data_IF_436170148295
#
_entry.id   IF_436170148295
#
_cell.length_a   1.000
_cell.length_b   1.000
_cell.length_c   1.000
_cell.angle_alpha   90.00
_cell.angle_beta   90.00
_cell.angle_gamma   90.00
#
_symmetry.space_group_name_H-M   'P 1'
#
loop_
_entity.id
_entity.type
_entity.pdbx_description
1 polymer ?
#
# COMPACT_ATOMS: atom_id res chain seq x y z
N UNK A 1 -45.03 34.09 -0.53
CA UNK A 1 -44.79 33.75 0.98
C UNK A 1 -44.25 32.62 0.64
N UNK A 2 -43.24 32.30 1.22
CA UNK A 2 -42.67 31.96 2.74
C UNK A 2 -42.89 30.39 2.61
N UNK A 3 -41.66 29.52 2.67
CA UNK A 3 -40.61 28.61 3.71
C UNK A 3 -41.94 28.01 4.55
N UNK A 4 -41.25 26.81 5.17
CA UNK A 4 -39.93 25.81 5.16
C UNK A 4 -40.24 24.56 5.42
N UNK A 5 -39.75 23.77 5.12
CA UNK A 5 -39.05 22.66 6.04
C UNK A 5 -37.94 21.76 5.47
N UNK A 6 -36.71 22.59 5.95
CA UNK A 6 -35.54 21.65 5.05
C UNK A 6 -34.53 21.98 6.65
N UNK A 7 -34.98 21.04 7.24
CA UNK A 7 -33.98 20.97 8.44
C UNK A 7 -33.60 19.63 9.01
N UNK A 8 -32.77 18.94 9.15
CA UNK A 8 -32.69 17.63 9.17
C UNK A 8 -32.87 16.38 8.32
N UNK A 9 -31.65 16.48 7.28
CA UNK A 9 -31.29 15.02 7.06
C UNK A 9 -29.58 15.04 7.35
N UNK A 10 -29.13 13.69 7.98
CA UNK A 10 -27.35 14.11 8.84
C UNK A 10 -26.45 13.87 7.64
N UNK A 11 -26.25 14.76 7.98
CA UNK A 11 -24.83 15.32 6.79
C UNK A 11 -23.72 14.19 7.17
N UNK A 12 -24.19 12.68 6.95
CA UNK A 12 -23.25 11.74 7.10
C UNK A 12 -23.36 10.66 5.96
N UNK A 13 -23.97 11.66 5.04
CA UNK A 13 -24.50 10.19 3.60
C UNK A 13 -23.98 10.85 1.94
N UNK A 14 -23.25 12.46 2.33
CA UNK A 14 -22.73 13.26 1.32
C UNK A 14 -21.04 13.55 1.79
N UNK A 15 -20.69 12.51 1.21
CA UNK A 15 -19.41 12.26 1.16
C UNK A 15 -19.42 12.37 0.20
N UNK A 16 -18.61 13.66 -0.49
CA UNK A 16 -18.99 14.52 -1.88
C UNK A 16 -18.26 13.58 -2.59
N UNK A 17 -18.69 12.96 -4.00
CA UNK A 17 -17.99 12.75 -4.90
C UNK A 17 -16.79 13.15 -5.75
N UNK A 18 -16.64 14.87 -5.40
CA UNK A 18 -15.46 16.12 -5.02
C UNK A 18 -14.58 15.41 -4.03
N UNK A 19 -14.36 14.24 -3.40
CA UNK A 19 -13.46 13.96 -2.42
C UNK A 19 -12.72 12.40 -2.72
N UNK A 20 -11.27 12.32 -2.66
CA UNK A 20 -10.73 11.42 -2.98
C UNK A 20 -11.57 10.29 -2.05
N UNK A 21 -11.65 8.94 -2.02
CA UNK A 21 -11.23 8.35 -3.50
C UNK A 21 -12.50 8.44 -4.73
N UNK A 22 -13.20 9.47 -4.46
CA UNK A 22 -14.00 9.43 -5.81
C UNK A 22 -15.12 8.79 -6.22
N UNK A 23 -15.58 7.68 -5.56
CA UNK A 23 -16.02 7.14 -5.16
C UNK A 23 -16.99 6.68 -3.76
N UNK A 24 -18.20 5.92 -4.54
CA UNK A 24 -19.51 5.61 -2.79
C UNK A 24 -19.04 4.22 -2.45
N UNK A 25 -18.89 3.99 -1.29
CA UNK A 25 -18.47 2.36 -1.19
C UNK A 25 -19.14 2.15 0.29
N UNK A 26 -19.08 1.21 0.99
CA UNK A 26 -19.92 1.01 2.00
C UNK A 26 -18.77 1.34 3.28
N UNK A 27 -17.67 0.89 3.06
CA UNK A 27 -16.58 1.18 4.07
C UNK A 27 -15.18 2.08 3.64
N UNK A 28 -14.92 2.66 4.05
CA UNK A 28 -13.19 3.68 3.77
C UNK A 28 -12.74 3.43 4.45
N UNK A 29 -12.52 2.32 5.38
CA UNK A 29 -11.73 2.07 6.85
C UNK A 29 -10.69 1.71 6.59
N UNK A 30 -9.44 1.84 6.36
CA UNK A 30 -7.94 1.08 6.18
C UNK A 30 -7.82 -0.15 7.01
N UNK A 31 -8.10 -0.38 8.23
CA UNK A 31 -7.84 -1.71 8.70
C UNK A 31 -9.00 -2.43 8.17
N UNK A 32 -9.88 -2.24 7.36
CA UNK A 32 -10.97 -3.14 6.76
C UNK A 32 -10.20 -4.18 5.39
N UNK A 33 -8.68 -3.38 5.29
CA UNK A 33 -8.17 -3.60 3.93
C UNK A 33 -6.67 -5.06 4.81
N UNK A 34 -7.01 -6.18 3.69
CA UNK A 34 -5.98 -6.95 4.44
C UNK A 34 -4.61 -6.75 3.51
N UNK A 35 -4.70 -5.59 3.04
CA UNK A 35 -3.39 -4.87 2.06
C UNK A 35 -3.00 -3.61 2.62
N UNK A 36 -2.10 -3.23 2.53
CA UNK A 36 -1.47 -2.05 2.69
C UNK A 36 0.01 -2.09 1.48
N UNK A 37 0.14 -0.78 1.22
CA UNK A 37 1.14 0.15 0.42
C UNK A 37 2.64 0.05 1.15
N UNK A 38 3.65 0.05 1.32
CA UNK A 38 4.74 0.94 2.21
C UNK A 38 5.38 2.16 1.10
N UNK A 39 6.63 2.53 1.63
CA UNK A 39 7.12 3.73 1.33
C UNK A 39 7.39 3.49 0.08
N UNK A 40 7.36 4.43 -1.16
CA UNK A 40 7.94 4.18 -2.82
C UNK A 40 9.17 4.47 -2.55
N UNK A 41 9.61 3.51 -2.90
CA UNK A 41 11.09 3.21 -3.60
C UNK A 41 11.53 4.39 -4.98
N UNK A 42 12.69 5.34 -4.98
CA UNK A 42 12.37 5.90 -6.15
C UNK A 42 13.99 5.77 -6.77
N UNK A 43 13.76 5.71 -8.15
CA UNK A 43 14.97 4.98 -8.79
C UNK A 43 14.86 6.58 -10.12
N UNK A 44 16.25 6.89 -10.24
CA UNK A 44 16.11 7.84 -11.56
C UNK A 44 18.12 7.51 -12.42
N UNK A 45 17.59 7.64 -13.80
CA UNK A 45 18.93 7.40 -14.28
C UNK A 45 19.20 6.47 -14.93
N UNK A 46 19.40 5.39 -14.20
CA UNK A 46 19.93 3.71 -14.57
C UNK A 46 18.69 3.00 -15.11
N UNK A 47 19.13 2.72 -16.78
CA UNK A 47 17.70 2.23 -17.23
C UNK A 47 16.32 2.92 -17.59
N UNK A 48 16.53 3.96 -17.30
CA UNK A 48 15.38 4.95 -17.92
C UNK A 48 16.13 5.88 -18.53
N UNK A 49 14.89 6.54 -19.64
CA UNK A 49 15.29 7.68 -20.86
C UNK A 49 15.31 8.84 -19.65
N UNK A 50 16.30 9.80 -20.22
CA UNK A 50 16.37 11.30 -19.23
C UNK A 50 15.55 12.04 -19.11
N UNK A 51 14.80 12.22 -17.84
CA UNK A 51 13.48 13.19 -17.18
C UNK A 51 12.80 11.79 -16.85
N UNK A 52 13.06 10.80 -16.87
CA UNK A 52 12.04 9.92 -16.07
C UNK A 52 12.51 9.18 -14.68
N UNK A 53 12.01 8.75 -13.86
CA UNK A 53 12.09 8.08 -12.64
C UNK A 53 11.03 6.61 -12.49
N UNK A 54 11.52 6.20 -11.78
CA UNK A 54 10.80 4.72 -11.52
C UNK A 54 10.47 4.63 -10.06
N UNK A 55 9.15 5.11 -9.49
CA UNK A 55 8.66 4.72 -8.20
C UNK A 55 7.78 3.54 -8.34
N UNK A 56 8.20 2.89 -7.39
CA UNK A 56 7.66 1.41 -7.16
C UNK A 56 7.10 1.15 -5.21
N UNK A 57 5.71 0.97 -5.72
CA UNK A 57 5.79 1.15 -4.26
C UNK A 57 4.93 -0.57 -3.61
N UNK A 58 5.37 -0.95 -2.64
CA UNK A 58 5.53 -2.62 -2.48
C UNK A 58 4.04 -2.73 -1.90
N UNK A 59 3.58 -4.01 -1.98
CA UNK A 59 2.04 -4.25 -2.59
C UNK A 59 2.51 -5.29 -1.30
N UNK A 60 1.92 -5.01 0.01
CA UNK A 60 2.29 -6.36 1.51
C UNK A 60 0.97 -6.65 1.83
N UNK A 61 0.34 -8.11 2.20
CA UNK A 61 -0.22 -9.04 2.84
C UNK A 61 -0.16 -8.67 4.33
N UNK A 62 -0.89 -7.96 5.55
CA UNK A 62 -1.28 -7.72 6.73
C UNK A 62 -1.01 -9.24 7.19
N UNK A 63 0.15 -9.37 8.28
CA UNK A 63 0.35 -10.77 9.00
C UNK A 63 -1.41 -10.90 9.83
N UNK A 64 -1.50 -11.81 9.44
CA UNK A 64 -2.99 -12.86 10.00
C UNK A 64 -4.41 -12.22 9.05
N UNK A 65 -3.85 -11.46 7.89
CA UNK A 65 -4.78 -11.12 7.07
C UNK A 65 -6.04 -10.62 7.33
N UNK A 66 -7.30 -10.95 7.42
CA UNK A 66 -8.40 -10.79 8.14
C UNK A 66 -8.63 -11.58 9.09
N UNK A 67 -9.16 -10.68 9.91
CA UNK A 67 -9.73 -11.30 11.57
C UNK A 67 -10.82 -11.05 11.97
N UNK A 68 -11.64 -11.44 12.92
CA UNK A 68 -12.65 -11.27 13.17
C UNK A 68 -13.20 -9.79 13.73
N UNK A 69 -12.35 -8.97 13.61
CA UNK A 69 -12.23 -7.41 13.92
C UNK A 69 -12.43 -6.83 12.64
N UNK A 70 -12.22 -7.55 11.11
CA UNK A 70 -12.37 -6.48 10.51
C UNK A 70 -13.34 -6.81 9.95
N UNK A 71 -14.45 -5.74 8.87
CA UNK A 71 -15.40 -5.91 8.42
C UNK A 71 -15.81 -7.23 7.13
N UNK A 72 -17.31 -6.79 6.08
CA UNK A 72 -16.54 -7.79 5.29
C UNK A 72 -16.44 -7.43 4.00
N UNK A 73 -15.53 -6.38 3.86
CA UNK A 73 -14.95 -5.71 3.62
C UNK A 73 -13.61 -6.12 2.97
N UNK A 74 -12.96 -6.44 3.91
CA UNK A 74 -11.41 -7.29 4.14
C UNK A 74 -11.37 -8.81 3.86
N UNK A 75 -13.04 -9.71 3.72
CA UNK A 75 -13.11 -10.64 3.40
C UNK A 75 -12.92 -10.65 1.64
N UNK A 76 -13.79 -9.96 0.92
CA UNK A 76 -14.26 -9.35 -0.20
C UNK A 76 -12.55 -8.84 -1.16
N UNK A 77 -11.81 -8.18 0.02
CA UNK A 77 -10.62 -7.85 -0.50
C UNK A 77 -9.64 -8.99 -0.80
N UNK A 78 -9.39 -9.77 0.64
CA UNK A 78 -8.52 -10.87 0.32
C UNK A 78 -8.94 -11.76 -0.42
N UNK A 79 -10.75 -12.27 -1.18
CA UNK A 79 -10.79 -13.18 -2.35
C UNK A 79 -10.30 -12.38 -3.34
N UNK A 80 -10.43 -11.12 -3.71
CA UNK A 80 -10.61 -10.24 -5.19
C UNK A 80 -9.82 -9.01 -4.81
N UNK A 81 -8.80 -8.93 -5.05
CA UNK A 81 -8.02 -7.25 -5.05
C UNK A 81 -8.04 -6.91 -6.81
N UNK A 82 -8.92 -6.19 -7.05
CA UNK A 82 -8.92 -5.36 -8.41
C UNK A 82 -8.51 -4.53 -9.25
N UNK A 83 -8.32 -3.50 -8.07
CA UNK A 83 -7.81 -2.19 -8.05
C UNK A 83 -7.01 -1.51 -7.14
N UNK A 84 -6.12 -0.83 -7.64
CA UNK A 84 -5.72 0.02 -6.49
C UNK A 84 -5.68 1.10 -7.10
N UNK A 85 -6.20 2.93 -6.18
CA UNK A 85 -6.38 3.51 -6.75
C UNK A 85 -5.25 4.75 -5.82
N UNK A 86 -4.03 5.28 -6.11
CA UNK A 86 -2.99 6.08 -5.53
C UNK A 86 -3.25 7.63 -6.28
N UNK A 87 -3.93 8.56 -4.95
CA UNK A 87 -3.81 9.76 -4.90
C UNK A 87 -2.32 10.56 -5.75
N UNK A 88 -2.49 10.92 -6.84
CA UNK A 88 -1.72 12.17 -7.40
C UNK A 88 -2.20 13.78 -7.42
N UNK A 89 -1.18 14.14 -7.93
CA UNK A 89 -1.33 15.58 -7.97
C UNK A 89 -2.10 15.75 -9.22
N UNK A 90 -3.04 16.46 -9.68
CA UNK A 90 -3.63 16.83 -10.73
C UNK A 90 -2.66 17.21 -12.16
N UNK A 91 -2.03 18.00 -11.61
CA UNK A 91 -0.94 18.74 -12.67
C UNK A 91 -0.06 17.67 -13.61
N UNK A 92 -0.22 16.22 -12.58
CA UNK A 92 0.63 15.32 -13.04
C UNK A 92 -0.25 14.20 -14.24
N UNK A 93 -1.49 14.57 -13.98
CA UNK A 93 -2.22 13.65 -15.42
C UNK A 93 -1.82 13.43 -16.23
N UNK A 94 -1.31 12.47 -17.42
CA UNK A 94 -0.89 11.85 -18.11
C UNK A 94 0.94 11.86 -18.56
N UNK A 95 1.65 11.80 -17.12
CA UNK A 95 2.82 12.04 -16.69
C UNK A 95 3.64 10.58 -16.59
N UNK A 96 2.83 9.80 -15.79
CA UNK A 96 2.87 8.05 -15.65
C UNK A 96 2.59 7.87 -17.44
N UNK A 97 3.92 7.53 -17.74
CA UNK A 97 4.35 6.62 -18.90
C UNK A 97 3.66 5.26 -18.97
N UNK A 98 4.16 4.38 -18.03
CA UNK A 98 3.74 3.02 -17.47
C UNK A 98 3.91 2.46 -16.45
N UNK A 99 2.71 1.62 -15.92
CA UNK A 99 2.38 1.06 -14.74
C UNK A 99 2.75 -0.66 -15.27
N UNK A 100 3.83 -1.17 -14.20
CA UNK A 100 4.17 -2.23 -13.79
C UNK A 100 3.74 -3.16 -12.76
N UNK A 101 3.11 -4.33 -12.71
CA UNK A 101 2.93 -4.93 -11.08
C UNK A 101 4.08 -6.20 -11.52
N UNK A 102 4.83 -6.35 -10.70
CA UNK A 102 5.70 -7.40 -10.27
C UNK A 102 6.39 -7.60 -12.00
N UNK A 103 6.84 -6.28 -12.67
CA UNK A 103 7.52 -6.54 -13.84
C UNK A 103 6.63 -6.63 -14.72
N UNK A 104 5.49 -6.60 -15.04
CA UNK A 104 4.41 -7.08 -15.78
C UNK A 104 3.54 -5.35 -15.77
N UNK A 105 3.83 -5.43 -17.16
CA UNK A 105 2.88 -4.39 -17.88
C UNK A 105 1.52 -4.21 -17.50
N UNK A 106 1.02 -2.93 -16.62
CA UNK A 106 -0.64 -3.32 -16.54
C UNK A 106 -1.12 -2.30 -16.86
N UNK A 107 -2.77 -1.94 -17.13
CA UNK A 107 -3.79 -1.24 -17.47
C UNK A 107 -3.94 -0.52 -16.63
N UNK A 108 -3.99 1.02 -16.84
CA UNK A 108 -4.28 2.40 -15.76
C UNK A 108 -5.43 3.06 -16.47
N UNK A 109 -5.98 3.90 -15.55
CA UNK A 109 -6.71 5.12 -15.85
C UNK A 109 -6.67 6.20 -15.31
N UNK A 110 -6.74 7.56 -15.34
CA UNK A 110 -6.88 8.41 -14.53
C UNK A 110 -8.21 8.94 -14.43
N UNK A 111 -8.36 9.18 -12.83
CA UNK A 111 -10.01 10.09 -12.50
C UNK A 111 -9.01 11.42 -11.85
N UNK A 112 -9.92 12.35 -12.28
CA UNK A 112 -9.74 14.22 -12.24
C UNK A 112 -10.91 14.88 -12.27
N UNK A 113 -11.75 14.52 -10.96
CA UNK A 113 -12.88 15.46 -11.80
C UNK A 113 -12.42 17.58 -11.50
N UNK A 114 -13.66 17.78 -12.43
CA UNK A 114 -13.18 18.99 -12.75
C UNK A 114 -12.53 19.74 -11.80
N UNK A 115 -13.88 19.78 -10.19
CA UNK A 115 -13.79 20.47 -8.99
C UNK A 115 -12.43 20.15 -8.24
N UNK A 116 -11.54 18.77 -8.63
CA UNK A 116 -11.09 18.32 -7.54
C UNK A 116 -9.44 19.25 -8.01
N UNK A 117 -8.19 19.13 -6.71
CA UNK A 117 -7.32 19.77 -7.29
C UNK A 117 -6.41 18.46 -7.33
N UNK A 118 -6.83 17.19 -6.73
CA UNK A 118 -6.36 16.12 -6.83
C UNK A 118 -6.59 14.69 -8.01
N UNK A 119 -5.85 13.94 -8.50
CA UNK A 119 -6.39 12.67 -9.76
C UNK A 119 -6.21 12.11 -8.91
N UNK A 120 -6.31 10.50 -9.34
CA UNK A 120 -6.45 9.43 -8.80
C UNK A 120 -5.78 8.84 -10.31
N UNK A 121 -4.68 7.85 -10.11
CA UNK A 121 -4.29 7.23 -11.11
C UNK A 121 -4.66 5.16 -10.50
N UNK A 122 -5.81 5.17 -11.21
CA UNK A 122 -6.62 3.56 -11.24
C UNK A 122 -5.78 2.34 -11.99
N UNK A 123 -4.98 1.94 -11.03
CA UNK A 123 -4.24 0.21 -11.93
C UNK A 123 -5.36 -0.56 -11.77
N UNK A 124 -5.58 -1.33 -12.61
CA UNK A 124 -6.79 -2.64 -12.75
C UNK A 124 -6.70 -2.74 -14.19
N UNK A 125 -7.02 -3.93 -14.39
CA UNK A 125 -7.59 -5.41 -13.81
C UNK A 125 -6.20 -5.69 -12.72
N UNK A 126 -6.09 -6.13 -11.30
CA UNK A 126 -4.58 -6.50 -11.04
C UNK A 126 -4.71 -7.66 -11.03
N UNK A 127 -6.24 -8.98 -10.51
CA UNK A 127 -6.14 -9.95 -10.71
C UNK A 127 -5.58 -10.37 -9.25
N UNK A 128 -5.40 -10.06 -8.22
CA UNK A 128 -4.56 -10.39 -7.10
C UNK A 128 -5.55 -10.73 -6.22
N UNK A 129 -5.43 -11.34 -5.01
CA UNK A 129 -5.69 -12.51 -4.17
C UNK A 129 -4.63 -12.21 -3.18
N UNK A 130 -5.45 -12.67 -1.61
CA UNK A 130 -4.63 -12.28 -0.65
C UNK A 130 -3.39 -13.87 -0.48
N UNK A 131 -3.66 -14.65 -1.57
CA UNK A 131 -2.07 -15.63 -1.99
C UNK A 131 -1.52 -15.38 -2.55
N UNK A 132 -1.79 -14.08 -3.87
CA UNK A 132 -0.78 -13.79 -4.95
C UNK A 132 -0.39 -12.54 -4.77
N UNK A 133 -0.94 -11.69 -3.55
CA UNK A 133 -0.98 -9.94 -3.67
C UNK A 133 0.57 -9.31 -2.55
N UNK A 134 1.11 -10.62 -1.93
CA UNK A 134 2.49 -10.42 -0.94
C UNK A 134 3.59 -10.00 -1.39
N UNK A 135 4.51 -9.45 -1.24
CA UNK A 135 5.67 -8.91 -2.04
C UNK A 135 5.27 -8.38 -3.39
N UNK A 136 4.35 -8.01 -3.66
CA UNK A 136 4.27 -7.45 -5.42
C UNK A 136 5.04 -6.36 -5.82
N UNK A 137 5.56 -5.53 -6.62
CA UNK A 137 5.86 -4.47 -6.79
C UNK A 137 5.07 -3.82 -7.80
N UNK A 138 4.19 -2.42 -7.58
CA UNK A 138 3.58 -1.49 -8.29
C UNK A 138 4.76 -0.27 -8.48
N UNK A 139 4.91 -0.19 -9.72
CA UNK A 139 5.44 0.54 -10.60
C UNK A 139 5.36 1.50 -11.75
N UNK A 140 5.33 2.84 -10.85
CA UNK A 140 5.41 3.68 -12.02
C UNK A 140 6.21 4.64 -12.90
N UNK A 141 6.56 4.27 -13.69
CA UNK A 141 7.28 5.12 -14.80
C UNK A 141 7.38 6.37 -15.22
N UNK A 142 7.51 7.38 -14.72
CA UNK A 142 6.99 9.05 -14.23
C UNK A 142 7.59 9.84 -15.22
N UNK A 143 7.46 10.92 -16.11
CA UNK A 143 8.33 11.92 -16.82
C UNK A 143 8.06 13.32 -15.99
N UNK A 144 9.16 13.70 -16.65
CA UNK A 144 9.40 15.14 -16.27
C UNK A 144 7.80 16.18 -16.98
N UNK A 145 7.29 17.11 -15.89
CA UNK A 145 8.03 17.60 -15.23
C UNK A 145 8.16 16.42 -13.47
N UNK A 146 7.20 15.92 -13.27
CA UNK A 146 6.24 14.92 -12.31
C UNK A 146 7.26 13.41 -12.04
N UNK A 147 8.63 14.08 -12.68
CA UNK A 147 9.44 12.54 -12.41
C UNK A 147 10.08 12.53 -10.55
N UNK A 148 9.53 14.14 -10.35
CA UNK A 148 9.96 14.05 -8.66
C UNK A 148 8.56 13.47 -8.09
N UNK A 149 8.71 12.58 -6.91
CA UNK A 149 7.53 11.92 -5.99
C UNK A 149 6.65 13.13 -5.47
N UNK A 150 7.73 14.14 -4.98
CA UNK A 150 6.78 15.32 -4.11
C UNK A 150 5.99 15.77 -4.95
N UNK A 151 5.97 16.27 -5.94
CA UNK A 151 5.16 16.98 -6.96
C UNK A 151 4.58 15.79 -8.07
N UNK A 152 4.78 14.39 -8.14
CA UNK A 152 3.72 13.60 -7.96
C UNK A 152 2.59 13.06 -7.70
N UNK A 153 2.83 13.38 -6.02
CA UNK A 153 1.53 12.49 -5.22
C UNK A 153 1.40 13.95 -4.17
N UNK A 154 1.44 15.01 -5.13
CA UNK A 154 1.66 16.57 -4.05
C UNK A 154 1.68 16.50 -2.82
N UNK A 155 2.68 15.81 -2.55
CA UNK A 155 3.43 15.71 -0.38
C UNK A 155 4.26 16.01 -0.55
N UNK A 156 4.53 16.24 0.46
CA UNK A 156 6.53 16.68 0.89
C UNK A 156 6.96 15.43 1.56
N UNK A 157 5.51 14.31 2.64
CA UNK A 157 6.40 12.82 2.94
C UNK A 157 5.76 12.41 2.06
N UNK A 158 6.64 10.79 2.07
CA UNK A 158 6.12 9.82 0.70
C UNK A 158 4.97 8.92 2.06
N UNK A 159 5.48 9.06 3.20
CA UNK A 159 4.48 8.15 4.09
C UNK A 159 3.04 8.89 4.03
N UNK A 160 2.23 10.05 3.64
CA UNK A 160 1.11 10.19 3.34
C UNK A 160 0.70 10.75 2.02
N UNK A 161 1.07 9.49 1.25
CA UNK A 161 0.98 9.19 -0.05
C UNK A 161 -1.05 8.34 -0.05
N UNK A 162 -1.84 8.90 0.03
CA UNK A 162 -3.22 8.35 -0.03
C UNK A 162 -3.51 7.16 -1.23
N UNK A 163 -3.97 6.09 -0.72
CA UNK A 163 -4.49 5.09 -1.49
C UNK A 163 -5.85 4.63 -1.46
N UNK A 164 -6.85 4.39 -2.21
CA UNK A 164 -7.80 2.79 -2.06
C UNK A 164 -7.63 1.89 -2.69
N UNK A 165 -8.25 0.56 -2.43
CA UNK A 165 -8.31 -0.72 -2.72
C UNK A 165 -9.81 -0.90 -3.49
N UNK A 166 -9.70 -1.67 -4.41
CA UNK A 166 -11.19 -2.68 -4.24
C UNK A 166 -10.68 -3.68 -4.98
N UNK A 167 -12.60 -4.41 -4.37
CA UNK A 167 -12.56 -5.87 -5.08
C UNK A 167 -12.99 -6.41 -6.72
N UNK A 168 -13.72 -4.98 -6.98
CA UNK A 168 -14.34 -5.21 -8.11
C UNK A 168 -14.07 -4.24 -9.04
N UNK A 169 -14.36 -3.79 -10.14
CA UNK A 169 -14.71 -2.90 -11.30
C UNK A 169 -16.10 -2.11 -10.78
N UNK A 170 -17.15 -2.81 -10.18
CA UNK A 170 -18.73 -2.03 -9.50
C UNK A 170 -17.79 -2.83 -8.01
N UNK A 171 -17.83 -1.38 -7.52
CA UNK A 171 -17.42 -2.39 -6.02
C UNK A 171 -18.25 -1.31 -4.85
N UNK A 172 -17.82 -2.43 -3.66
CA UNK A 172 -18.78 -1.57 -2.59
C UNK A 172 -17.67 -1.37 -1.55
N UNK A 173 -16.53 -1.84 -1.37
CA UNK A 173 -15.30 -1.70 -0.48
C UNK A 173 -14.44 -0.68 -1.45
N UNK A 174 -14.01 0.40 -0.39
CA UNK A 174 -12.80 1.31 -0.93
C UNK A 174 -12.20 1.79 0.44
N UNK A 175 -11.49 0.82 1.25
CA UNK A 175 -10.47 1.04 1.91
C UNK A 175 -9.62 2.05 1.85
N UNK A 176 -9.46 2.75 2.42
CA UNK A 176 -8.55 4.30 1.99
C UNK A 176 -7.51 4.68 3.26
N UNK A 177 -6.63 4.11 2.62
CA UNK A 177 -4.90 3.96 3.59
C UNK A 177 -4.50 5.32 3.23
N UNK A 178 -3.34 5.53 4.00
CA UNK A 178 -2.35 5.96 3.45
C UNK A 178 -0.82 5.58 3.70
N UNK A 179 0.21 5.45 2.76
CA UNK A 179 1.70 4.63 2.92
C UNK A 179 2.13 4.63 4.11
N UNK A 180 2.24 3.04 4.73
CA UNK A 180 3.02 2.91 6.09
C UNK A 180 4.56 3.72 5.69
N UNK A 181 4.57 4.53 6.80
CA UNK A 181 5.81 5.46 7.10
C UNK A 181 6.44 4.38 7.86
N UNK A 182 6.97 3.43 8.09
CA UNK A 182 7.57 2.83 8.54
C UNK A 182 9.00 2.20 7.66
N UNK A 183 9.95 2.82 7.77
CA UNK A 183 11.32 2.60 7.42
C UNK A 183 11.39 1.15 8.89
N UNK A 184 10.80 0.14 8.03
CA UNK A 184 11.57 -0.95 8.33
C UNK A 184 12.95 -1.08 7.74
N UNK A 185 13.80 -0.80 8.59
CA UNK A 185 15.10 -1.01 8.58
C UNK A 185 15.34 -2.67 7.92
N UNK A 186 16.05 -3.26 7.10
CA UNK A 186 16.22 -4.54 6.54
C UNK A 186 16.03 -5.23 8.25
N UNK A 187 15.55 -6.31 8.81
CA UNK A 187 15.40 -7.09 9.47
C UNK A 187 16.70 -7.33 10.10
N UNK A 188 16.72 -6.53 11.27
CA UNK A 188 18.48 -6.33 11.35
C UNK A 188 18.67 -7.56 11.90
N UNK A 189 20.16 -7.96 11.20
CA UNK A 189 20.28 -9.52 11.43
C UNK A 189 20.83 -9.98 12.56
N UNK A 190 20.17 -10.88 12.67
CA UNK A 190 20.26 -11.68 13.97
C UNK A 190 21.40 -11.35 14.86
N UNK A 191 21.50 -11.19 16.14
CA UNK A 191 22.91 -10.79 17.01
C UNK A 191 23.97 -11.92 17.11
N UNK A 192 24.96 -12.21 16.42
CA UNK A 192 25.29 -13.07 16.26
C UNK A 192 25.54 -14.07 17.80
N UNK A 193 25.31 -15.62 17.80
CA UNK A 193 25.05 -16.23 19.11
C UNK A 193 25.90 -16.16 19.95
N UNK A 194 25.79 -15.85 21.12
CA UNK A 194 26.90 -15.53 22.48
C UNK A 194 28.11 -16.45 22.41
N UNK A 195 29.27 -15.82 22.56
CA UNK A 195 30.39 -17.05 22.60
C UNK A 195 29.96 -18.24 23.18
N UNK A 196 29.66 -19.34 22.88
CA UNK A 196 29.97 -20.39 23.82
C UNK A 196 30.87 -20.26 24.67
N UNK A 197 30.95 -20.09 26.12
CA UNK A 197 31.63 -20.01 27.21
C UNK A 197 31.41 -21.31 26.77
N UNK A 198 33.12 -21.59 27.45
CA UNK A 198 33.98 -23.08 27.26
C UNK A 198 33.33 -23.63 28.41
N UNK A 199 32.54 -24.78 27.93
CA UNK A 199 32.02 -25.81 29.31
C UNK A 199 33.60 -26.12 30.64
N UNK A 200 33.02 -25.62 31.42
CA UNK A 200 34.10 -26.43 32.68
C UNK A 200 34.28 -27.81 32.42
N UNK A 201 35.71 -28.09 32.91
CA UNK A 201 35.95 -29.61 32.76
C UNK A 201 34.99 -30.54 33.92
N UNK A 202 34.63 -31.73 33.24
CA UNK A 202 34.13 -32.25 33.88
C UNK A 202 35.29 -32.77 35.35
N UNK A 203 34.54 -33.06 36.30
CA UNK A 203 34.76 -33.46 37.23
C UNK A 203 35.55 -34.76 37.22
N UNK A 204 36.88 -35.37 37.98
CA UNK A 204 37.32 -36.12 37.83
C UNK A 204 36.53 -37.50 38.39
N UNK A 205 36.56 -38.50 37.59
CA UNK A 205 36.04 -40.14 37.96
C UNK A 205 36.48 -40.31 39.33
N UNK A 206 35.72 -40.79 40.06
CA UNK A 206 36.10 -41.29 41.16
C UNK A 206 36.83 -42.87 40.60
N UNK A 207 38.47 -42.56 41.13
CA UNK A 207 39.06 -44.01 40.86
C UNK A 207 38.57 -45.69 41.17
N UNK A 208 38.73 -46.26 40.27
CA UNK A 208 37.73 -47.96 40.35
C UNK A 208 38.55 -48.96 41.49
N UNK A 209 38.29 -49.37 42.42
CA UNK A 209 38.97 -49.70 43.61
C UNK A 209 39.79 -50.80 42.94
N UNK A 210 40.66 -51.06 43.73
CA UNK A 210 42.36 -52.23 43.27
C UNK A 210 41.62 -53.47 43.10
N UNK A 211 41.80 -54.15 42.18
CA UNK A 211 41.72 -55.59 42.32
C UNK A 211 42.35 -56.44 43.34
N UNK A 212 41.97 -57.46 43.24
CA UNK A 212 42.41 -58.34 44.80
C UNK A 212 43.36 -59.17 44.59
#
# INVERSE_FOLDING_TARGET
>A
GAQANLQSLPRTLLQDVATFPFCRCTSYSCPDSPYYLDAPVVTMGAGLAPGMSLVCLPLIVRAGGCGSSQGPCCDMLAASLHKIGIKTSKSCVGQVASVMVDGKKQSYQYESPATASEAVIKIMPLRLNIGTANNKWICLTVRAPCADPKTLFATSDLSRISYYMSEASEHVCCPTCNVHGDVLAPLASSPPPPPQMPLPPAPPNPDAPPPP
#
